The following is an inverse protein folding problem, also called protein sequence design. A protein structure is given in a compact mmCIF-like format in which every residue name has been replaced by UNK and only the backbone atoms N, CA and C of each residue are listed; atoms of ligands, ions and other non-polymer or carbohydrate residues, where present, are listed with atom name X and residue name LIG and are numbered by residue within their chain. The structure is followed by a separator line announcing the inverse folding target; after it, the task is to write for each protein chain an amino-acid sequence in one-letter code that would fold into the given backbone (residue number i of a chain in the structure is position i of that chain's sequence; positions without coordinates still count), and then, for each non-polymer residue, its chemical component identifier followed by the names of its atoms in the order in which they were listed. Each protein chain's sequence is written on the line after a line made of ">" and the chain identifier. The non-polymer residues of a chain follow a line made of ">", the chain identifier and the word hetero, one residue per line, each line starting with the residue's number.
data_IF_874313523812
#
_entry.id   IF_874313523812
#
_cell.length_a   1.000
_cell.length_b   1.000
_cell.length_c   1.000
_cell.angle_alpha   90.00
_cell.angle_beta   90.00
_cell.angle_gamma   90.00
#
_symmetry.space_group_name_H-M   'P 1'
#
loop_
_entity.id
_entity.type
_entity.pdbx_description
1 polymer ?
#
# COMPACT_ATOMS: atom_id res chain seq x y z
N UNK A 1 23.22 -0.35 -9.86
CA UNK A 1 22.65 -1.41 -8.31
C UNK A 1 20.97 -0.61 -8.06
N UNK A 2 21.64 0.63 -7.51
CA UNK A 2 20.81 1.57 -6.28
C UNK A 2 19.49 1.63 -7.48
N UNK A 3 19.66 1.80 -8.99
CA UNK A 3 18.07 1.74 -9.32
C UNK A 3 17.46 0.72 -9.60
N UNK A 4 17.94 -0.76 -9.71
CA UNK A 4 17.47 -1.66 -9.53
C UNK A 4 17.08 -2.08 -8.39
N UNK A 5 17.94 -1.84 -7.15
CA UNK A 5 17.15 -2.05 -5.63
C UNK A 5 15.97 -1.08 -5.63
N UNK A 6 15.47 -0.08 -6.02
CA UNK A 6 14.52 1.16 -5.85
C UNK A 6 13.07 0.08 -6.61
N UNK A 7 14.00 -0.61 -7.63
CA UNK A 7 12.81 -1.00 -8.77
C UNK A 7 12.25 -2.51 -8.33
N UNK A 8 12.70 -2.87 -7.64
CA UNK A 8 12.65 -4.05 -6.99
C UNK A 8 11.52 -3.41 -5.61
N UNK A 9 12.04 -2.69 -4.73
CA UNK A 9 10.97 -2.26 -3.51
C UNK A 9 10.08 -1.67 -4.03
N UNK A 10 9.70 -1.04 -5.24
CA UNK A 10 8.36 -0.47 -5.85
C UNK A 10 7.67 -1.76 -5.86
N UNK A 11 8.15 -2.85 -6.78
CA UNK A 11 7.73 -3.94 -7.04
C UNK A 11 6.68 -4.47 -6.23
N UNK A 12 7.63 -4.57 -5.00
CA UNK A 12 7.50 -5.79 -3.80
C UNK A 12 6.67 -4.63 -2.70
N UNK A 13 6.67 -3.23 -3.05
CA UNK A 13 5.63 -2.62 -2.22
C UNK A 13 4.33 -2.66 -2.72
N UNK A 14 4.49 -2.49 -4.25
CA UNK A 14 3.16 -2.30 -4.99
C UNK A 14 1.90 -3.44 -4.82
N UNK A 15 2.84 -4.86 -4.66
CA UNK A 15 2.24 -6.47 -4.37
C UNK A 15 1.57 -6.38 -3.29
N UNK A 16 2.73 -6.12 -1.91
CA UNK A 16 2.31 -6.14 -0.64
C UNK A 16 0.96 -5.00 -0.21
N UNK A 17 1.19 -3.93 -0.66
CA UNK A 17 0.15 -3.17 -0.56
C UNK A 17 -1.63 -3.58 -1.43
N UNK A 18 -1.50 -4.21 -2.35
CA UNK A 18 -2.52 -4.67 -3.72
C UNK A 18 -3.04 -5.97 -2.15
N UNK A 19 -1.95 -6.79 -1.78
CA UNK A 19 -2.94 -7.87 -0.97
C UNK A 19 -3.20 -7.29 0.68
N UNK A 20 -2.37 -5.88 1.31
CA UNK A 20 -2.96 -5.15 2.40
C UNK A 20 -4.58 -4.69 2.28
N UNK A 21 -4.42 -3.77 1.35
CA UNK A 21 -5.96 -3.25 0.62
C UNK A 21 -6.79 -4.41 0.68
N UNK A 22 -6.96 -5.85 -0.25
CA UNK A 22 -7.78 -6.32 -0.38
C UNK A 22 -8.34 -7.24 0.67
N UNK A 23 -7.09 -7.40 1.89
CA UNK A 23 -7.72 -8.27 3.02
C UNK A 23 -8.98 -7.45 3.64
N UNK A 24 -7.84 -6.08 3.71
CA UNK A 24 -8.70 -4.84 4.65
C UNK A 24 -9.94 -4.73 4.43
N UNK A 25 -10.11 -4.46 3.01
CA UNK A 25 -11.53 -4.54 1.97
C UNK A 25 -12.38 -5.71 2.44
N UNK A 26 -12.12 -6.64 2.75
CA UNK A 26 -12.77 -7.99 2.86
C UNK A 26 -13.31 -7.29 4.86
N UNK A 27 -12.43 -6.98 5.37
CA UNK A 27 -12.61 -6.96 6.49
C UNK A 27 -14.24 -5.79 7.11
N UNK A 28 -13.81 -4.78 5.97
CA UNK A 28 -14.64 -3.41 6.29
C UNK A 28 -15.87 -4.06 5.42
N UNK A 29 -16.24 -5.24 5.33
CA UNK A 29 -17.44 -5.97 4.86
C UNK A 29 -18.26 -6.95 5.96
N UNK A 30 -17.36 -6.91 7.09
CA UNK A 30 -17.64 -7.77 7.89
C UNK A 30 -18.91 -6.97 8.86
N UNK A 31 -19.52 -8.62 9.19
CA UNK A 31 -20.82 -8.24 9.92
C UNK A 31 -20.76 -7.90 11.40
N UNK A 32 -20.05 -8.47 11.92
CA UNK A 32 -19.07 -7.66 13.40
C UNK A 32 -18.53 -6.44 13.25
N UNK A 33 -19.55 -4.72 14.23
CA UNK A 33 -18.83 -3.78 14.03
C UNK A 33 -17.29 -3.52 14.33
N UNK A 34 -16.64 -4.43 15.04
CA UNK A 34 -15.77 -4.03 15.78
C UNK A 34 -14.60 -4.12 14.54
N UNK A 35 -14.53 -5.58 13.67
CA UNK A 35 -13.67 -6.17 12.58
C UNK A 35 -14.23 -5.13 11.51
N UNK A 36 -15.05 -4.90 11.12
CA UNK A 36 -15.38 -3.66 10.19
C UNK A 36 -14.93 -2.14 10.33
N UNK A 37 -14.79 -1.55 11.10
CA UNK A 37 -14.31 -0.56 11.83
C UNK A 37 -12.92 -0.66 11.57
N UNK A 38 -11.98 -1.57 12.06
CA UNK A 38 -10.89 -2.34 11.65
C UNK A 38 -10.52 -2.22 10.37
N UNK A 39 -11.22 -3.00 9.68
CA UNK A 39 -11.14 -3.22 8.08
C UNK A 39 -11.00 -1.59 7.45
N UNK A 40 -11.83 -0.89 7.55
CA UNK A 40 -12.04 0.25 6.91
C UNK A 40 -10.95 1.14 7.58
N UNK A 41 -10.63 1.24 8.97
CA UNK A 41 -9.06 2.06 9.19
C UNK A 41 -8.10 1.86 7.88
N UNK A 42 -7.80 0.22 8.45
CA UNK A 42 -6.46 -0.13 7.65
C UNK A 42 -7.03 -0.47 6.16
N UNK A 43 -7.91 -0.38 5.86
CA UNK A 43 -8.19 0.00 3.82
C UNK A 43 -7.43 1.49 3.82
N UNK A 44 -8.16 2.68 4.54
CA UNK A 44 -7.99 3.94 4.56
C UNK A 44 -6.42 3.98 4.56
N UNK A 45 -5.84 3.11 5.36
CA UNK A 45 -4.53 3.34 5.84
C UNK A 45 -3.62 3.03 4.47
N UNK A 46 -3.79 1.76 3.87
CA UNK A 46 -3.34 1.44 2.84
C UNK A 46 -3.60 2.18 1.31
N UNK A 47 -4.94 2.84 1.08
CA UNK A 47 -5.21 4.01 0.28
C UNK A 47 -4.18 4.92 0.40
N UNK A 48 -3.72 5.50 1.60
CA UNK A 48 -2.70 7.02 1.68
C UNK A 48 -1.33 5.99 1.63
N UNK A 49 -1.09 4.87 1.91
CA UNK A 49 0.30 4.06 1.49
C UNK A 49 0.43 4.47 0.37
N UNK A 50 -0.54 3.74 -0.44
CA UNK A 50 -0.61 3.80 -2.02
C UNK A 50 -0.28 5.13 -3.25
N UNK A 51 -1.03 5.72 -2.87
CA UNK A 51 -0.86 7.21 -3.20
C UNK A 51 -0.31 7.81 -2.74
N UNK A 52 0.61 7.95 -1.94
CA UNK A 52 2.00 8.78 -1.23
C UNK A 52 3.25 8.30 -1.62
N UNK A 53 2.99 7.12 -0.68
CA UNK A 53 4.72 6.28 -0.96
C UNK A 53 4.87 5.54 -2.62
N UNK A 54 3.71 5.21 -3.49
CA UNK A 54 4.38 4.88 -4.65
C UNK A 54 5.03 5.87 -5.01
N UNK A 55 4.10 7.42 -5.67
CA UNK A 55 4.51 8.30 -6.28
C UNK A 55 5.72 8.59 -5.47
N UNK A 56 5.98 8.72 -4.50
CA UNK A 56 7.42 8.97 -3.64
C UNK A 56 8.26 8.36 -4.02
N UNK A 57 8.47 6.83 -4.00
CA UNK A 57 9.35 6.01 -4.40
C UNK A 57 9.55 6.13 -5.82
N UNK A 58 8.59 6.59 -6.92
CA UNK A 58 8.89 6.90 -8.15
C UNK A 58 9.24 8.00 -8.50
N UNK A 59 9.29 9.31 -7.45
CA UNK A 59 10.27 10.52 -7.24
C UNK A 59 11.43 10.06 -7.53
N UNK A 60 11.91 9.53 -6.43
CA UNK A 60 13.10 9.16 -6.05
C UNK A 60 14.17 8.67 -6.98
N UNK A 61 13.45 7.51 -7.76
CA UNK A 61 13.80 6.88 -9.07
C UNK A 61 13.98 7.65 -9.90
N UNK A 62 13.43 8.68 -10.41
CA UNK A 62 13.56 9.45 -11.15
C UNK A 62 14.12 10.83 -11.48
N UNK A 63 14.17 11.13 -10.41
CA UNK A 63 14.81 12.96 -9.79
C UNK A 63 16.10 12.91 -9.02
N UNK A 64 16.32 11.65 -8.17
CA UNK A 64 16.85 11.60 -7.02
C UNK A 64 18.33 10.82 -7.09
N UNK A 65 18.44 9.88 -7.91
CA UNK A 65 19.23 8.41 -8.28
C UNK A 65 19.24 8.48 -9.82
#
# INVERSE_FOLDING_TARGET
>A
MVKKDFGDLLYCFGWTSIFAGSISLVFAFSKNAKIRNTGLIWFVINLVNIFALIPFIIFLLFFVI
#
